data_IF_290858883150
#
_entry.id   IF_290858883150
#
_cell.length_a   1.000
_cell.length_b   1.000
_cell.length_c   1.000
_cell.angle_alpha   90.00
_cell.angle_beta   90.00
_cell.angle_gamma   90.00
#
_symmetry.space_group_name_H-M   'P 1'
#
loop_
_entity.id
_entity.type
_entity.pdbx_description
1 polymer ?
#
# COMPACT_ATOMS: atom_id res chain seq x y z
N UNK A 1 -22.75 -1.55 -10.45
CA UNK A 1 -21.76 -0.96 -9.91
C UNK A 1 -22.53 0.26 -8.83
N UNK A 2 -22.23 -0.02 -7.75
CA UNK A 2 -22.31 0.87 -6.40
C UNK A 2 -21.24 1.61 -5.25
N UNK A 3 -20.81 3.20 -5.75
CA UNK A 3 -19.63 3.15 -4.92
C UNK A 3 -20.55 4.06 -3.69
N UNK A 4 -20.16 4.16 -2.56
CA UNK A 4 -20.38 5.21 -1.24
C UNK A 4 -19.64 6.21 -1.13
N UNK A 5 -19.67 7.50 -1.86
CA UNK A 5 -18.54 8.09 -1.22
C UNK A 5 -18.78 9.09 0.28
N UNK A 6 -19.40 8.46 0.95
CA UNK A 6 -19.24 9.44 2.14
C UNK A 6 -18.71 9.11 3.15
N UNK A 7 -17.40 9.58 3.47
CA UNK A 7 -16.70 8.94 4.43
C UNK A 7 -17.32 9.41 5.82
N UNK A 8 -17.42 7.92 7.05
CA UNK A 8 -17.46 8.58 8.11
C UNK A 8 -18.55 7.24 8.90
N UNK A 9 -18.79 7.03 10.01
CA UNK A 9 -19.57 6.27 10.33
C UNK A 9 -20.60 5.85 9.42
N UNK A 10 -20.90 4.74 9.18
CA UNK A 10 -22.39 4.48 8.72
C UNK A 10 -22.56 2.96 8.85
N UNK A 11 -23.70 2.66 8.24
CA UNK A 11 -24.13 1.25 8.19
C UNK A 11 -24.68 0.61 6.46
N UNK A 12 -24.26 -0.56 5.76
CA UNK A 12 -24.63 -0.80 4.56
C UNK A 12 -25.91 -2.57 5.30
N UNK A 13 -26.71 -3.00 4.45
CA UNK A 13 -27.64 -3.84 4.48
C UNK A 13 -27.95 -4.15 3.58
N UNK A 14 -27.57 -5.16 2.79
CA UNK A 14 -27.99 -6.22 2.07
C UNK A 14 -28.50 -7.08 1.91
N UNK A 15 -29.99 -6.92 2.42
CA UNK A 15 -31.08 -7.75 2.62
C UNK A 15 -31.88 -8.37 1.29
N UNK A 16 -32.62 -9.17 1.65
CA UNK A 16 -33.22 -10.25 -0.19
C UNK A 16 -34.12 -9.31 -0.40
N UNK A 17 -34.77 -8.20 0.61
CA UNK A 17 -36.37 -7.47 0.26
C UNK A 17 -35.51 -5.96 -0.15
N UNK A 18 -34.80 -5.77 0.64
CA UNK A 18 -34.49 -4.14 0.98
C UNK A 18 -32.83 -3.89 0.85
N UNK A 19 -33.03 -2.71 0.38
CA UNK A 19 -30.87 -2.72 0.16
C UNK A 19 -31.07 -0.93 1.35
N UNK A 20 -30.30 -0.76 2.07
CA UNK A 20 -30.27 0.26 3.11
C UNK A 20 -28.54 0.61 3.06
N UNK A 21 -28.61 2.41 3.19
CA UNK A 21 -26.91 2.51 3.27
C UNK A 21 -27.53 4.17 4.42
N UNK A 22 -26.81 4.10 5.38
CA UNK A 22 -26.89 4.73 5.98
C UNK A 22 -25.25 5.38 6.39
N UNK A 23 -25.71 6.73 6.39
CA UNK A 23 -24.65 7.57 7.12
C UNK A 23 -24.99 7.98 7.84
N UNK A 24 -24.47 8.18 9.78
CA UNK A 24 -24.64 8.56 10.79
C UNK A 24 -24.63 10.01 10.86
N UNK A 25 -23.94 10.93 10.05
CA UNK A 25 -23.95 12.31 10.07
C UNK A 25 -23.05 12.47 8.52
N UNK A 26 -23.35 13.49 7.73
CA UNK A 26 -23.24 13.81 6.48
C UNK A 26 -23.73 15.13 6.22
N UNK A 27 -23.42 16.06 5.27
CA UNK A 27 -23.60 16.99 4.48
C UNK A 27 -23.86 16.94 3.30
N UNK A 28 -23.70 15.46 2.62
CA UNK A 28 -24.40 15.17 1.05
C UNK A 28 -24.61 14.26 1.33
N UNK A 29 -25.01 13.71 0.25
CA UNK A 29 -25.68 12.57 -0.25
C UNK A 29 -24.69 12.07 -1.24
N UNK A 30 -23.69 11.35 -1.40
CA UNK A 30 -22.61 11.31 -2.49
C UNK A 30 -22.69 9.90 -3.16
N UNK A 31 -23.55 9.81 -4.12
CA UNK A 31 -22.99 8.19 -4.60
C UNK A 31 -22.73 8.12 -6.05
N UNK A 32 -22.13 6.83 -6.52
CA UNK A 32 -22.07 6.34 -7.66
C UNK A 32 -22.30 5.39 -8.22
N UNK A 33 -23.74 5.31 -9.56
CA UNK A 33 -24.23 4.16 -9.82
C UNK A 33 -23.71 4.19 -10.93
N UNK A 34 -22.96 2.79 -11.38
CA UNK A 34 -22.77 2.12 -12.55
C UNK A 34 -23.50 0.92 -13.08
N UNK A 35 -23.84 0.84 -14.68
CA UNK A 35 -24.69 0.01 -14.79
C UNK A 35 -23.37 -1.11 -15.76
N UNK A 36 -23.92 -2.24 -16.06
CA UNK A 36 -22.85 -3.09 -16.84
C UNK A 36 -23.34 -4.71 -16.99
N UNK A 37 -23.49 -5.05 -18.12
CA UNK A 37 -23.60 -6.65 -18.12
C UNK A 37 -22.45 -7.77 -17.60
N UNK A 38 -21.33 -6.89 -17.41
CA UNK A 38 -20.28 -8.09 -16.55
C UNK A 38 -19.52 -7.24 -15.73
N UNK A 39 -18.69 -7.60 -14.17
CA UNK A 39 -18.03 -7.26 -13.76
C UNK A 39 -16.94 -6.36 -14.24
N UNK A 40 -16.50 -6.90 -15.41
CA UNK A 40 -15.63 -6.38 -15.89
C UNK A 40 -15.97 -4.54 -16.33
N UNK A 41 -16.99 -4.58 -17.28
CA UNK A 41 -17.71 -3.43 -17.51
C UNK A 41 -18.23 -2.54 -16.21
N UNK A 42 -18.26 -2.75 -15.10
CA UNK A 42 -18.75 -1.83 -14.10
C UNK A 42 -17.39 -1.49 -13.66
N UNK A 43 -16.42 -2.31 -13.99
CA UNK A 43 -14.77 -1.59 -13.35
C UNK A 43 -14.16 -0.75 -13.93
N UNK A 44 -14.32 -0.78 -15.69
CA UNK A 44 -13.83 -0.41 -16.73
C UNK A 44 -14.68 1.41 -16.82
N UNK A 45 -15.77 1.37 -16.16
CA UNK A 45 -16.75 2.53 -16.34
C UNK A 45 -15.97 3.15 -14.98
N UNK A 46 -15.78 2.53 -13.72
CA UNK A 46 -15.09 2.73 -12.61
C UNK A 46 -13.76 3.91 -13.09
N UNK A 47 -12.93 2.86 -13.70
CA UNK A 47 -11.55 3.42 -13.94
C UNK A 47 -11.65 4.71 -15.31
N UNK A 48 -12.66 4.91 -15.48
CA UNK A 48 -12.36 5.94 -16.59
C UNK A 48 -13.01 7.16 -15.98
N UNK A 49 -13.72 7.08 -14.70
CA UNK A 49 -14.03 9.00 -13.71
C UNK A 49 -12.83 9.13 -12.58
N UNK A 50 -12.50 7.78 -12.56
CA UNK A 50 -11.25 7.41 -11.19
C UNK A 50 -10.41 7.45 -11.95
N UNK A 51 -9.43 7.19 -12.99
CA UNK A 51 -8.42 7.04 -13.17
C UNK A 51 -7.87 5.59 -13.61
N UNK A 52 -7.18 5.25 -14.48
CA UNK A 52 -6.74 4.34 -15.21
C UNK A 52 -5.21 3.96 -14.22
N UNK A 53 -5.97 2.52 -13.58
CA UNK A 53 -4.11 1.26 -12.85
C UNK A 53 -2.96 1.56 -13.39
N UNK A 54 -2.20 2.51 -13.21
CA UNK A 54 -0.91 2.37 -13.98
C UNK A 54 0.08 1.17 -14.26
N UNK A 55 0.83 0.48 -14.59
CA UNK A 55 1.28 -0.40 -14.85
C UNK A 55 2.22 -1.05 -13.93
N UNK A 56 1.75 -2.38 -12.98
CA UNK A 56 2.73 -2.64 -11.66
C UNK A 56 4.26 -2.12 -11.73
N UNK A 57 4.82 -1.86 -11.29
CA UNK A 57 6.62 -1.66 -11.51
C UNK A 57 6.97 -3.26 -11.37
N UNK A 58 7.95 -3.95 -12.33
CA UNK A 58 8.49 -5.21 -11.91
C UNK A 58 9.19 -5.51 -10.66
N UNK A 59 9.66 -4.60 -9.80
CA UNK A 59 9.69 -4.91 -7.72
C UNK A 59 8.32 -5.32 -7.81
N UNK A 60 7.20 -4.71 -7.84
CA UNK A 60 6.30 -5.01 -6.78
C UNK A 60 5.93 -6.59 -6.98
N UNK A 61 6.09 -7.17 -8.10
CA UNK A 61 5.83 -8.53 -8.52
C UNK A 61 6.98 -9.73 -7.89
N UNK A 62 8.02 -9.25 -7.53
CA UNK A 62 9.23 -9.71 -6.64
C UNK A 62 9.27 -10.22 -5.31
N UNK A 63 10.63 -10.71 -4.53
CA UNK A 63 9.88 -11.11 -3.32
C UNK A 63 9.93 -9.69 -2.30
N UNK A 64 8.92 -9.85 -1.69
CA UNK A 64 8.71 -9.03 -0.54
C UNK A 64 9.43 -9.46 1.05
N UNK A 65 10.53 -9.25 1.77
CA UNK A 65 10.95 -9.29 2.79
C UNK A 65 10.05 -9.16 3.86
N UNK A 66 9.59 -9.39 5.05
CA UNK A 66 8.81 -8.84 5.79
C UNK A 66 9.07 -9.52 7.15
N UNK A 67 9.23 -9.21 8.62
CA UNK A 67 8.75 -9.70 9.84
C UNK A 67 8.42 -9.01 10.59
N UNK A 68 7.14 -9.43 10.99
CA UNK A 68 6.01 -8.59 11.78
C UNK A 68 6.73 -6.92 12.65
N UNK A 69 7.40 -7.01 12.41
CA UNK A 69 8.68 -5.44 12.17
C UNK A 69 9.96 -5.97 12.29
N UNK A 70 10.88 -4.65 12.39
CA UNK A 70 12.14 -4.75 12.61
C UNK A 70 12.17 -3.23 13.46
N UNK A 71 13.35 -3.50 14.37
CA UNK A 71 12.83 -2.69 15.25
C UNK A 71 13.80 -0.85 15.47
N UNK A 72 14.70 -1.46 14.68
CA UNK A 72 15.85 -0.74 14.16
C UNK A 72 16.72 -0.61 13.47
N UNK A 73 16.95 0.50 12.20
CA UNK A 73 17.80 0.36 11.42
C UNK A 73 18.78 -0.41 10.67
N UNK A 74 19.47 -0.59 11.92
CA UNK A 74 20.56 -1.73 11.81
C UNK A 74 20.24 -2.91 11.95
N UNK A 75 18.93 -3.35 12.13
CA UNK A 75 18.51 -4.98 12.26
C UNK A 75 18.07 -5.10 10.54
N UNK A 76 17.54 -3.83 10.42
CA UNK A 76 16.82 -4.27 8.88
C UNK A 76 17.93 -4.00 8.02
N UNK A 77 19.18 -3.40 8.17
CA UNK A 77 19.60 -3.49 7.19
C UNK A 77 21.03 -4.61 7.17
N UNK A 78 21.13 -5.19 8.43
CA UNK A 78 21.80 -6.69 9.11
C UNK A 78 21.25 -7.70 8.07
N UNK A 79 19.73 -7.77 7.80
CA UNK A 79 18.64 -8.70 7.09
C UNK A 79 18.87 -8.62 6.02
N UNK A 80 18.80 -7.53 5.07
CA UNK A 80 19.64 -7.08 3.43
C UNK A 80 20.48 -7.50 3.01
N UNK A 81 21.56 -7.19 4.02
CA UNK A 81 23.41 -7.31 3.35
C UNK A 81 23.35 -9.35 3.20
N UNK A 82 22.54 -9.67 4.55
CA UNK A 82 22.60 -11.07 5.04
C UNK A 82 21.88 -11.65 3.43
N UNK A 83 20.95 -11.08 3.01
CA UNK A 83 20.16 -12.12 1.49
C UNK A 83 21.07 -11.83 0.63
N UNK A 84 22.23 -10.48 -0.01
CA UNK A 84 22.84 -10.19 -0.54
C UNK A 84 24.00 -11.29 -0.47
N UNK A 85 24.37 -11.36 0.66
CA UNK A 85 25.65 -12.28 0.99
C UNK A 85 25.47 -13.96 0.01
N UNK A 86 23.72 -14.24 1.00
CA UNK A 86 23.70 -15.29 0.24
C UNK A 86 23.22 -15.55 -1.35
N UNK A 87 23.43 -14.25 -1.91
CA UNK A 87 22.96 -14.06 -3.60
C UNK A 87 21.37 -14.46 -3.51
N UNK A 88 20.40 -14.22 -2.46
CA UNK A 88 19.27 -14.81 -2.90
C UNK A 88 18.15 -13.12 -2.85
N UNK A 89 17.78 -13.58 -3.72
CA UNK A 89 16.84 -12.23 -4.63
C UNK A 89 16.28 -11.49 -3.31
N UNK A 90 16.15 -10.58 -3.51
CA UNK A 90 15.09 -9.32 -2.55
C UNK A 90 14.92 -8.41 -3.17
N UNK A 91 14.04 -7.73 -3.27
CA UNK A 91 13.04 -6.67 -4.06
C UNK A 91 12.38 -5.43 -3.22
N UNK A 92 12.31 -5.90 -2.35
CA UNK A 92 11.94 -5.27 -1.19
C UNK A 92 11.59 -5.31 0.05
N UNK A 93 11.99 -4.50 1.21
CA UNK A 93 11.62 -4.77 2.79
C UNK A 93 10.53 -4.23 3.28
N UNK A 94 9.92 -4.45 3.86
CA UNK A 94 8.97 -3.96 4.87
C UNK A 94 9.50 -3.75 6.60
N UNK A 95 9.43 -2.33 6.61
CA UNK A 95 9.81 -2.19 8.06
C UNK A 95 8.71 -2.48 9.14
N UNK A 96 6.98 -2.47 8.51
CA UNK A 96 6.23 -2.83 9.39
C UNK A 96 5.72 -1.95 10.55
N UNK A 97 5.52 -2.04 12.07
CA UNK A 97 4.50 -1.28 12.53
C UNK A 97 6.05 -0.66 13.59
N UNK A 98 5.35 0.45 14.18
CA UNK A 98 6.68 1.19 15.25
C UNK A 98 7.89 2.04 14.59
N UNK A 99 7.85 2.14 13.36
CA UNK A 99 9.15 2.89 13.00
C UNK A 99 9.03 4.44 13.56
N UNK A 100 7.79 5.07 13.86
CA UNK A 100 6.98 6.43 13.92
C UNK A 100 7.08 6.17 15.52
N UNK A 101 6.92 7.58 15.71
CA UNK A 101 7.07 7.84 17.05
C UNK A 101 5.50 7.93 17.94
N UNK A 102 4.27 8.08 16.82
CA UNK A 102 3.03 8.06 17.21
C UNK A 102 2.39 7.62 16.33
N UNK A 103 1.30 6.44 16.43
CA UNK A 103 0.87 5.76 15.45
C UNK A 103 -0.07 6.93 14.38
N UNK A 104 -0.06 7.22 12.98
CA UNK A 104 -0.56 7.78 12.21
C UNK A 104 0.75 9.44 11.91
N UNK A 105 1.84 9.38 12.49
CA UNK A 105 2.89 10.26 11.98
C UNK A 105 3.51 10.03 11.02
N UNK A 106 4.02 10.30 9.95
CA UNK A 106 4.74 10.00 8.70
C UNK A 106 6.13 10.92 9.35
N UNK A 107 6.69 10.28 9.84
CA UNK A 107 7.74 10.31 10.77
C UNK A 107 8.84 9.09 11.13
N UNK A 108 9.95 9.05 10.72
CA UNK A 108 10.79 7.98 11.53
C UNK A 108 11.19 8.64 12.85
N UNK A 109 11.11 7.23 14.12
CA UNK A 109 12.00 7.81 15.36
C UNK A 109 13.26 7.63 15.33
N UNK A 110 14.36 8.96 15.20
CA UNK A 110 15.33 8.94 15.45
C UNK A 110 15.78 8.12 16.01
N UNK A 111 15.14 7.71 17.24
CA UNK A 111 16.50 7.13 18.35
C UNK A 111 16.89 5.76 17.85
N UNK A 112 15.69 5.07 16.40
CA UNK A 112 16.15 3.82 15.88
C UNK A 112 16.01 3.55 14.82
N UNK A 113 15.75 4.58 13.75
CA UNK A 113 16.30 5.23 12.36
C UNK A 113 16.50 6.51 12.40
N UNK A 114 18.13 6.21 12.80
CA UNK A 114 18.80 7.92 12.91
C UNK A 114 19.46 8.49 11.17
N UNK A 115 19.15 7.59 10.69
CA UNK A 115 19.57 8.06 9.09
C UNK A 115 18.92 7.24 8.00
N UNK A 116 17.45 7.22 8.13
CA UNK A 116 16.39 7.02 6.95
C UNK A 116 16.85 7.07 5.41
N UNK A 117 17.71 8.08 5.04
CA UNK A 117 18.32 8.35 3.50
C UNK A 117 19.49 7.06 3.36
N UNK A 118 20.10 7.55 3.99
CA UNK A 118 21.74 6.83 3.87
C UNK A 118 21.34 4.60 4.05
N UNK A 119 20.01 4.82 4.84
CA UNK A 119 19.53 2.98 4.91
C UNK A 119 19.06 3.03 3.03
N UNK A 120 17.92 4.34 2.97
CA UNK A 120 17.30 3.90 1.57
C UNK A 120 18.81 3.94 0.42
N UNK A 121 19.50 4.47 0.45
CA UNK A 121 20.90 4.50 -0.35
C UNK A 121 21.55 3.17 -0.09
N UNK A 122 21.57 2.80 0.50
CA UNK A 122 22.30 1.09 0.48
C UNK A 122 21.42 0.18 0.23
N UNK A 123 20.00 0.37 0.53
CA UNK A 123 19.19 -0.52 0.35
C UNK A 123 18.69 -0.82 -1.26
N UNK A 124 18.57 0.39 -1.53
CA UNK A 124 19.17 0.86 -3.34
C UNK A 124 20.27 -0.12 -4.06
N UNK A 125 21.49 -0.11 -3.24
CA UNK A 125 22.63 -0.45 -3.69
C UNK A 125 22.53 -2.30 -3.52
N UNK A 126 21.98 -3.01 -2.58
CA UNK A 126 21.74 -4.11 -2.29
C UNK A 126 20.58 -4.62 -3.74
N UNK A 127 19.71 -4.13 -3.95
CA UNK A 127 18.41 -4.38 -4.79
C UNK A 127 18.42 -3.76 -6.11
N UNK A 128 19.92 -3.33 -6.27
CA UNK A 128 19.89 -3.14 -7.63
C UNK A 128 20.05 -3.88 -8.97
N UNK A 129 19.86 -5.34 -9.01
CA UNK A 129 20.04 -5.94 -9.79
C UNK A 129 18.52 -6.03 -10.30
N UNK A 130 17.49 -5.63 -9.95
CA UNK A 130 15.99 -5.47 -10.02
C UNK A 130 15.79 -3.95 -11.07
N UNK A 131 16.27 -2.67 -10.89
CA UNK A 131 16.46 -1.62 -11.10
C UNK A 131 17.02 -1.37 -12.10
N UNK A 132 17.12 -2.35 -13.13
CA UNK A 132 17.94 -1.99 -15.00
C UNK A 132 16.90 -1.98 -15.54
N UNK A 133 15.90 -0.81 -15.50
CA UNK A 133 15.17 -0.36 -16.16
C UNK A 133 15.04 1.16 -16.88
N UNK A 134 15.78 1.65 -17.41
CA UNK A 134 15.70 3.04 -17.74
C UNK A 134 14.45 3.16 -18.11
N UNK A 135 14.11 4.97 -17.42
CA UNK A 135 13.08 5.45 -17.59
C UNK A 135 13.30 6.41 -18.82
#
# INVERSE_FOLDING_TARGET
GFLWNNPGIGRAVLGKNVMSFEAYSTKKLDIWITAGDTPAQIEEAYAEETGKVPMMPEYGLGFWQCKLRYQTQEELLEVAREYKRRNLPIDLIVIDFFHWPKQGEWKFDEDYWPDPDEMIRELKKIMKKCWKQDI
#
